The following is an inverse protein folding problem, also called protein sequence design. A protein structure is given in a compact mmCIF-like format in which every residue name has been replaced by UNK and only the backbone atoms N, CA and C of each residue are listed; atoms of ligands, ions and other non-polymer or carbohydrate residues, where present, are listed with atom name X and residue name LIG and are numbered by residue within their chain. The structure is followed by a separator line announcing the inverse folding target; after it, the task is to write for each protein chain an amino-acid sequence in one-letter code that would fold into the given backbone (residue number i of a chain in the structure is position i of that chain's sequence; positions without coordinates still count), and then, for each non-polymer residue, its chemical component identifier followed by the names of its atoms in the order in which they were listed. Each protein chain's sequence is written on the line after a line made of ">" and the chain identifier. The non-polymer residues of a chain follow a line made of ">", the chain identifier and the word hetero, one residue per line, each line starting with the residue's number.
data_IF_155925965620
#
_entry.id   IF_155925965620
#
_cell.length_a   1.000
_cell.length_b   1.000
_cell.length_c   1.000
_cell.angle_alpha   90.00
_cell.angle_beta   90.00
_cell.angle_gamma   90.00
#
_symmetry.space_group_name_H-M   'P 1'
#
loop_
_entity.id
_entity.type
_entity.pdbx_description
1 polymer ?
#
# COMPACT_ATOMS: atom_id res chain seq x y z
N UNK A 1 -24.73 -64.34 7.82
CA UNK A 1 -23.80 -65.96 7.19
C UNK A 1 -22.65 -65.52 5.86
N UNK A 2 -21.64 -65.56 6.61
CA UNK A 2 -20.35 -66.11 5.84
C UNK A 2 -19.56 -65.44 5.09
N UNK A 3 -18.37 -64.84 5.63
CA UNK A 3 -17.14 -65.08 5.74
C UNK A 3 -16.40 -65.91 4.43
N UNK A 4 -15.09 -65.12 3.54
CA UNK A 4 -14.27 -65.86 3.52
C UNK A 4 -13.14 -64.69 3.93
N UNK A 5 -12.10 -64.86 4.29
CA UNK A 5 -11.00 -64.16 4.43
C UNK A 5 -9.63 -64.87 3.96
N UNK A 6 -8.79 -64.04 2.60
CA UNK A 6 -7.59 -64.87 2.88
C UNK A 6 -6.80 -63.78 2.78
N UNK A 7 -5.63 -64.21 3.64
CA UNK A 7 -4.54 -63.23 4.01
C UNK A 7 -3.19 -63.03 3.30
N UNK A 8 -2.56 -61.70 3.72
CA UNK A 8 -1.36 -61.17 2.91
C UNK A 8 -0.42 -61.90 3.04
N UNK A 9 0.79 -61.85 2.22
CA UNK A 9 1.88 -61.30 3.32
C UNK A 9 3.03 -60.01 2.85
N UNK A 10 3.01 -58.68 3.30
CA UNK A 10 3.97 -57.66 3.51
C UNK A 10 5.00 -57.56 2.98
N UNK A 11 5.31 -56.34 2.43
CA UNK A 11 6.81 -55.07 2.78
C UNK A 11 6.35 -53.98 2.72
N UNK A 12 6.53 -53.83 3.83
CA UNK A 12 6.22 -51.97 3.86
C UNK A 12 8.02 -51.66 3.87
N UNK A 13 8.60 -50.29 3.71
CA UNK A 13 7.89 -49.31 2.37
C UNK A 13 9.24 -48.23 2.03
N UNK A 14 9.17 -47.73 0.64
CA UNK A 14 9.06 -46.87 -0.08
C UNK A 14 9.05 -45.80 0.14
N UNK A 15 9.13 -44.88 1.51
CA UNK A 15 8.57 -43.49 1.84
C UNK A 15 9.07 -42.59 0.27
N UNK A 16 8.70 -42.12 -0.59
CA UNK A 16 8.90 -41.32 -1.71
C UNK A 16 7.59 -39.99 -1.35
N UNK A 17 7.86 -39.35 -0.46
CA UNK A 17 7.13 -38.03 -0.31
C UNK A 17 7.64 -37.16 -1.37
N UNK A 18 5.94 -37.49 -2.55
CA UNK A 18 5.94 -36.67 -3.07
C UNK A 18 5.65 -35.05 -2.50
N UNK A 19 6.82 -34.26 -2.10
CA UNK A 19 5.99 -32.89 -1.95
C UNK A 19 5.10 -31.94 -2.80
N UNK A 20 4.18 -32.25 -2.78
CA UNK A 20 3.13 -31.16 -3.51
C UNK A 20 3.98 -30.08 -3.64
N UNK A 21 3.51 -29.54 -4.93
CA UNK A 21 3.77 -28.10 -5.47
C UNK A 21 3.67 -27.16 -4.32
N UNK A 22 4.77 -26.31 -3.90
CA UNK A 22 4.73 -25.37 -3.07
C UNK A 22 4.52 -23.79 -3.40
N UNK A 23 3.51 -23.67 -3.98
CA UNK A 23 2.66 -21.89 -4.93
C UNK A 23 3.27 -20.82 -3.89
N UNK A 24 4.38 -20.37 -4.07
CA UNK A 24 5.25 -19.51 -3.20
C UNK A 24 4.72 -18.12 -3.89
N UNK A 25 3.85 -17.57 -3.32
CA UNK A 25 2.65 -16.08 -4.07
C UNK A 25 3.89 -15.30 -3.29
N UNK A 26 5.07 -14.75 -3.62
CA UNK A 26 5.54 -13.35 -3.62
C UNK A 26 5.03 -12.37 -3.66
N UNK A 27 4.04 -11.82 -2.90
CA UNK A 27 3.56 -10.36 -3.04
C UNK A 27 4.40 -9.28 -2.04
N UNK A 28 5.28 -8.26 -2.80
CA UNK A 28 6.14 -7.48 -2.46
C UNK A 28 5.28 -6.22 -1.59
N UNK A 29 4.49 -6.75 -0.65
CA UNK A 29 3.34 -5.88 0.41
C UNK A 29 4.56 -4.91 1.21
N UNK A 30 4.28 -3.38 0.50
CA UNK A 30 4.67 -2.93 1.56
C UNK A 30 3.53 -2.26 1.97
N UNK A 31 2.68 -2.31 2.82
CA UNK A 31 1.64 -2.08 3.51
C UNK A 31 2.06 -0.27 4.26
N UNK A 32 3.36 -0.32 4.16
CA UNK A 32 3.80 0.92 4.95
C UNK A 32 3.62 1.91 4.56
N UNK A 33 3.50 3.32 4.79
CA UNK A 33 2.95 4.73 4.16
C UNK A 33 3.18 4.47 3.04
N UNK A 34 1.80 5.69 2.85
CA UNK A 34 2.17 6.15 1.29
C UNK A 34 3.98 6.62 0.88
N UNK A 35 4.05 7.50 1.49
CA UNK A 35 5.64 8.02 1.35
C UNK A 35 6.87 6.84 1.78
N UNK A 36 6.27 5.52 2.05
CA UNK A 36 7.21 4.29 2.11
C UNK A 36 7.78 3.76 0.61
N UNK A 37 6.41 4.13 -0.16
CA UNK A 37 6.71 3.65 -1.94
C UNK A 37 7.42 4.61 -2.60
N UNK A 38 8.03 6.13 -2.28
CA UNK A 38 8.47 7.12 -2.89
C UNK A 38 9.69 7.24 -2.73
N UNK A 39 9.94 7.06 -0.95
CA UNK A 39 11.73 7.27 -0.40
C UNK A 39 12.77 6.08 -0.96
N UNK A 40 12.23 5.33 -1.45
CA UNK A 40 13.04 4.33 -2.00
C UNK A 40 14.07 4.88 -3.53
N UNK A 41 13.41 5.83 -4.08
CA UNK A 41 14.00 6.60 -5.55
C UNK A 41 14.79 7.57 -4.97
N UNK A 42 15.26 7.66 -4.59
CA UNK A 42 16.00 9.49 -4.16
C UNK A 42 17.60 8.47 -3.20
N UNK A 43 18.39 7.97 -4.29
CA UNK A 43 19.89 8.12 -4.03
C UNK A 43 20.31 6.86 -5.41
N UNK A 44 20.05 7.64 -6.84
CA UNK A 44 21.10 6.91 -7.24
C UNK A 44 21.34 8.27 -8.31
N UNK A 45 22.85 9.51 -7.90
CA UNK A 45 23.23 10.09 -8.66
C UNK A 45 24.13 9.24 -9.98
N UNK A 46 23.27 9.36 -10.87
CA UNK A 46 24.19 9.13 -12.18
C UNK A 46 25.12 10.38 -12.37
N UNK A 47 26.08 10.17 -12.83
CA UNK A 47 27.57 11.46 -13.09
C UNK A 47 27.54 10.51 -14.42
N UNK A 48 26.77 12.01 -15.18
CA UNK A 48 27.23 11.77 -17.05
C UNK A 48 28.21 12.69 -17.04
N UNK A 49 29.34 12.22 -17.81
CA UNK A 49 30.76 13.01 -18.12
C UNK A 49 30.19 13.14 -19.88
N UNK A 50 30.04 14.11 -20.37
CA UNK A 50 29.67 14.33 -21.51
C UNK A 50 30.49 14.80 -21.95
N UNK A 51 32.08 14.51 -22.95
CA UNK A 51 32.87 15.35 -23.80
C UNK A 51 32.19 15.36 -25.37
N UNK A 52 31.57 16.53 -25.50
CA UNK A 52 31.47 16.48 -27.00
C UNK A 52 32.19 16.81 -28.24
N UNK A 53 32.26 16.35 -29.55
CA UNK A 53 32.83 16.73 -30.04
C UNK A 53 31.60 16.69 -31.59
N UNK A 54 31.69 18.09 -32.32
CA UNK A 54 30.22 18.22 -33.18
C UNK A 54 30.58 17.87 -34.94
N UNK A 55 29.82 17.26 -35.44
CA UNK A 55 29.51 17.24 -36.94
C UNK A 55 29.36 15.82 -37.94
N UNK A 56 28.71 15.70 -38.67
CA UNK A 56 28.42 15.63 -40.34
C UNK A 56 27.82 14.21 -40.60
N UNK A 57 26.14 14.48 -40.87
CA UNK A 57 25.60 14.14 -42.23
C UNK A 57 25.45 12.54 -43.24
N UNK A 58 24.54 12.11 -42.99
CA UNK A 58 23.35 11.65 -43.98
C UNK A 58 23.67 10.60 -44.31
N UNK A 59 22.62 9.44 -44.23
CA UNK A 59 22.25 8.57 -45.26
C UNK A 59 22.07 7.00 -44.63
N UNK A 60 20.74 6.32 -44.36
CA UNK A 60 20.54 4.82 -44.46
C UNK A 60 20.68 4.11 -45.79
N UNK A 61 21.03 2.74 -45.39
CA UNK A 61 20.17 1.63 -45.91
C UNK A 61 20.03 0.52 -45.18
N UNK A 62 18.88 -0.11 -44.60
CA UNK A 62 18.07 -1.59 -44.22
C UNK A 62 19.17 -2.43 -43.90
N UNK A 63 18.77 -3.30 -43.25
CA UNK A 63 18.97 -4.97 -43.22
C UNK A 63 20.32 -6.07 -42.35
N UNK A 64 20.44 -6.10 -41.28
CA UNK A 64 20.53 -7.54 -41.13
C UNK A 64 20.50 -7.93 -39.71
N UNK A 65 19.80 -8.95 -38.98
CA UNK A 65 20.02 -9.53 -37.95
C UNK A 65 21.41 -10.81 -37.89
N UNK A 66 22.38 -10.54 -36.55
CA UNK A 66 22.80 -11.34 -36.33
C UNK A 66 22.52 -12.11 -34.74
N UNK A 67 22.18 -13.24 -34.61
CA UNK A 67 21.92 -13.91 -33.30
C UNK A 67 23.70 -14.12 -32.91
N UNK A 68 23.88 -13.89 -31.52
CA UNK A 68 24.36 -14.79 -30.58
C UNK A 68 24.80 -14.17 -29.25
N UNK A 69 24.10 -14.61 -27.86
CA UNK A 69 24.02 -14.59 -26.69
C UNK A 69 25.50 -13.94 -26.36
N UNK A 70 25.72 -13.03 -25.45
CA UNK A 70 27.48 -13.28 -24.75
C UNK A 70 26.79 -12.99 -22.93
N UNK A 71 27.10 -14.64 -22.65
CA UNK A 71 27.00 -14.79 -21.23
C UNK A 71 28.19 -13.59 -20.63
N UNK A 72 27.84 -12.73 -19.72
CA UNK A 72 28.64 -12.27 -18.73
C UNK A 72 28.93 -12.89 -17.39
N UNK A 73 29.83 -12.92 -16.92
CA UNK A 73 29.89 -13.66 -15.40
C UNK A 73 30.77 -12.22 -14.82
N UNK A 74 30.11 -11.74 -13.88
CA UNK A 74 30.36 -11.04 -13.48
C UNK A 74 31.36 -11.13 -11.95
N UNK A 75 32.43 -11.16 -11.64
CA UNK A 75 33.55 -11.49 -10.58
C UNK A 75 33.39 -10.04 -9.58
N UNK A 76 32.62 -10.59 -8.44
CA UNK A 76 32.66 -10.27 -7.06
C UNK A 76 34.30 -9.74 -6.93
N UNK A 77 34.47 -8.02 -6.67
CA UNK A 77 35.84 -7.13 -5.68
C UNK A 77 34.85 -6.80 -4.87
N UNK A 78 35.16 -6.94 -3.80
CA UNK A 78 35.22 -6.34 -2.17
C UNK A 78 36.06 -5.05 -2.31
N UNK A 79 35.66 -4.09 -1.55
CA UNK A 79 36.44 -3.35 -0.94
C UNK A 79 35.25 -1.54 -1.34
N UNK A 80 35.73 -0.71 0.22
CA UNK A 80 36.39 -0.69 1.43
C UNK A 80 35.56 0.45 1.79
N UNK A 81 35.63 0.48 2.97
CA UNK A 81 34.40 1.74 4.08
C UNK A 81 35.76 2.55 4.15
N UNK A 82 35.39 4.25 3.73
CA UNK A 82 36.03 5.24 4.24
C UNK A 82 35.36 5.98 4.78
N UNK A 83 36.05 6.57 6.39
CA UNK A 83 34.65 7.56 6.88
C UNK A 83 35.12 9.01 6.91
N UNK A 84 34.41 9.76 6.49
CA UNK A 84 35.07 10.63 6.46
C UNK A 84 34.06 12.09 7.75
N UNK A 85 34.45 12.28 8.89
CA UNK A 85 33.60 13.24 9.23
C UNK A 85 34.14 15.06 9.51
N UNK A 86 33.47 15.57 9.07
CA UNK A 86 33.95 17.02 8.72
C UNK A 86 32.23 18.20 8.85
N UNK A 87 31.94 18.37 10.04
CA UNK A 87 30.96 19.85 9.57
C UNK A 87 31.07 20.58 8.92
N UNK A 88 30.50 22.00 8.74
CA UNK A 88 30.88 22.97 8.71
C UNK A 88 29.86 24.06 9.50
N UNK A 89 30.14 25.34 9.45
CA UNK A 89 29.97 26.25 11.03
C UNK A 89 28.39 26.62 10.28
N UNK A 90 27.58 27.51 11.44
CA UNK A 90 25.95 27.79 11.16
C UNK A 90 25.97 29.18 10.86
N UNK A 91 24.86 29.35 9.91
CA UNK A 91 24.27 30.62 10.34
C UNK A 91 22.44 30.32 9.88
N UNK A 92 21.84 31.06 11.07
CA UNK A 92 20.84 31.32 11.59
C UNK A 92 19.79 31.67 10.95
N UNK A 93 18.61 31.03 11.65
CA UNK A 93 16.88 31.54 10.98
C UNK A 93 16.31 31.46 11.96
N UNK A 94 14.77 32.23 11.94
CA UNK A 94 14.36 33.10 12.93
C UNK A 94 13.57 32.34 13.50
N UNK A 95 12.99 32.68 14.62
CA UNK A 95 12.54 32.03 15.68
C UNK A 95 10.54 31.54 15.33
N UNK A 96 10.51 30.31 14.74
CA UNK A 96 8.69 30.08 14.88
C UNK A 96 8.91 29.29 16.55
N UNK A 97 7.50 30.12 16.71
CA UNK A 97 6.47 30.36 17.89
C UNK A 97 5.95 28.73 17.88
N UNK A 98 6.66 27.90 19.25
CA UNK A 98 5.65 26.27 19.47
C UNK A 98 4.90 26.78 20.61
N UNK A 99 3.59 27.10 20.12
CA UNK A 99 2.39 27.21 21.05
C UNK A 99 2.81 25.49 22.12
N UNK A 100 3.02 26.09 23.00
CA UNK A 100 2.90 25.21 24.10
C UNK A 100 1.08 24.66 24.64
N UNK A 101 1.08 23.07 24.61
CA UNK A 101 -0.19 22.86 25.62
C UNK A 101 0.54 21.99 26.43
N UNK A 102 0.94 22.78 27.87
CA UNK A 102 0.87 21.69 28.99
C UNK A 102 0.21 21.10 29.69
N UNK A 103 0.08 19.85 29.70
CA UNK A 103 -0.51 18.90 30.95
C UNK A 103 -1.58 19.27 31.67
N UNK A 104 -2.62 18.07 31.36
CA UNK A 104 -2.66 17.19 32.45
C UNK A 104 -2.14 15.75 32.51
N UNK A 105 -1.27 15.39 33.71
CA UNK A 105 -0.82 13.62 33.71
C UNK A 105 -1.84 13.45 34.95
N UNK A 106 -2.72 12.16 34.13
CA UNK A 106 -3.36 11.27 35.32
C UNK A 106 -3.61 10.21 34.94
N UNK A 107 -2.55 8.66 35.80
CA UNK A 107 -2.59 7.45 35.23
C UNK A 107 -3.13 6.21 34.59
N UNK A 108 -2.59 5.51 34.59
CA UNK A 108 -3.35 4.52 33.59
C UNK A 108 -2.14 4.05 32.66
N UNK A 109 -1.76 3.19 32.21
CA UNK A 109 -0.76 2.36 31.55
C UNK A 109 -1.37 2.84 29.88
N UNK A 110 -1.54 3.43 29.44
CA UNK A 110 -2.29 4.01 27.95
C UNK A 110 -1.02 3.70 26.90
N UNK A 111 -1.47 2.62 26.15
CA UNK A 111 -0.76 1.98 25.13
C UNK A 111 -0.76 3.01 23.95
N UNK A 112 -0.36 3.79 23.68
CA UNK A 112 -0.11 4.97 22.73
C UNK A 112 0.61 4.67 21.48
N UNK A 113 -0.22 5.07 20.28
CA UNK A 113 0.76 4.37 19.19
C UNK A 113 0.33 5.52 18.18
N UNK A 114 1.25 6.65 17.86
CA UNK A 114 1.07 7.83 16.90
C UNK A 114 -0.47 8.17 17.30
N UNK A 115 -1.13 8.43 16.92
CA UNK A 115 -2.69 8.80 17.20
C UNK A 115 -3.77 8.36 17.86
N UNK A 116 -3.36 6.56 17.76
CA UNK A 116 -4.50 5.79 17.86
C UNK A 116 -4.18 5.82 19.51
N UNK A 117 -4.70 5.14 20.90
CA UNK A 117 -5.09 5.00 21.92
C UNK A 117 -5.90 3.84 22.12
N UNK A 118 -5.54 3.04 22.76
CA UNK A 118 -5.98 1.77 23.78
C UNK A 118 -6.48 1.95 25.09
N UNK A 119 -7.50 2.13 25.82
CA UNK A 119 -7.76 2.00 26.81
C UNK A 119 -7.64 0.77 27.29
N UNK A 120 -8.27 0.90 28.93
CA UNK A 120 -8.19 -0.29 29.61
C UNK A 120 -9.26 -1.44 29.59
N UNK A 121 -10.03 -0.67 28.64
CA UNK A 121 -11.33 -1.83 28.39
C UNK A 121 -10.79 -2.70 27.32
N UNK A 122 -10.22 -2.22 26.29
CA UNK A 122 -9.92 -2.46 24.77
C UNK A 122 -10.45 -1.55 24.00
N UNK A 123 -10.41 -0.73 24.29
CA UNK A 123 -11.67 0.38 23.37
C UNK A 123 -10.36 1.42 22.93
N UNK A 124 -10.88 1.27 21.71
CA UNK A 124 -9.68 1.72 20.66
C UNK A 124 -10.31 3.27 20.28
N UNK A 125 -9.33 4.11 19.90
CA UNK A 125 -9.76 5.90 19.98
C UNK A 125 -8.45 6.08 18.86
N UNK A 126 -9.29 7.29 17.78
CA UNK A 126 -7.93 7.62 16.70
C UNK A 126 -7.84 9.15 16.49
N UNK A 127 -7.27 9.70 17.19
CA UNK A 127 -7.25 11.29 17.61
C UNK A 127 -8.56 12.04 18.48
N UNK A 128 -8.66 11.00 19.12
CA UNK A 128 -9.49 11.13 20.29
C UNK A 128 -10.89 10.96 19.89
N UNK A 129 -11.13 10.27 18.90
CA UNK A 129 -12.53 9.95 18.08
C UNK A 129 -12.47 8.16 18.12
N UNK A 130 -14.03 7.89 18.84
CA UNK A 130 -13.96 6.62 19.15
C UNK A 130 -14.11 6.07 17.86
N UNK A 131 -13.33 4.95 17.25
CA UNK A 131 -13.14 4.35 15.96
C UNK A 131 -14.10 3.52 15.03
N UNK A 132 -14.64 2.82 16.03
CA UNK A 132 -16.27 2.27 16.13
C UNK A 132 -17.24 3.76 15.31
N UNK A 133 -17.65 4.62 15.83
CA UNK A 133 -18.28 5.46 15.69
C UNK A 133 -17.61 6.25 14.34
N UNK A 134 -16.24 6.34 14.59
CA UNK A 134 -15.68 7.04 13.20
C UNK A 134 -15.97 6.03 11.39
N UNK A 135 -16.48 4.72 11.79
CA UNK A 135 -16.13 4.49 10.55
C UNK A 135 -17.32 3.71 10.57
N UNK A 136 -18.35 4.12 11.45
CA UNK A 136 -19.73 4.00 11.02
C UNK A 136 -20.60 4.85 10.34
N UNK A 137 -19.58 6.30 10.81
CA UNK A 137 -20.17 7.49 10.14
C UNK A 137 -19.67 7.67 8.91
N UNK A 138 -18.47 7.03 9.08
CA UNK A 138 -17.51 7.18 7.51
C UNK A 138 -18.53 6.86 6.54
N UNK A 139 -18.96 5.39 6.24
CA UNK A 139 -19.71 4.50 5.91
C UNK A 139 -21.01 5.41 5.24
N UNK A 140 -21.96 6.02 6.26
CA UNK A 140 -23.01 6.90 5.97
C UNK A 140 -22.42 7.95 4.99
N UNK A 141 -21.37 8.61 5.59
CA UNK A 141 -20.80 9.69 4.41
C UNK A 141 -20.54 8.98 2.54
N UNK A 142 -19.68 7.62 2.90
CA UNK A 142 -19.29 7.01 1.78
C UNK A 142 -20.51 6.88 0.90
N UNK A 143 -21.65 6.13 1.09
CA UNK A 143 -22.70 5.36 0.77
C UNK A 143 -23.53 7.06 0.19
N UNK A 144 -23.18 8.12 0.68
CA UNK A 144 -24.39 9.47 0.36
C UNK A 144 -23.39 10.17 -0.81
N UNK A 145 -22.05 10.10 -0.54
CA UNK A 145 -20.62 10.28 -1.58
C UNK A 145 -21.07 9.73 -3.23
N UNK A 146 -20.82 8.03 -2.74
CA UNK A 146 -21.21 7.54 -3.90
C UNK A 146 -22.13 6.88 -4.40
N UNK A 147 -23.17 7.14 -3.79
CA UNK A 147 -24.66 7.24 -4.32
C UNK A 147 -24.71 8.42 -5.12
N UNK A 148 -24.47 9.95 -4.99
CA UNK A 148 -24.84 10.81 -5.50
C UNK A 148 -24.01 10.83 -7.01
N UNK A 149 -23.78 9.61 -7.52
CA UNK A 149 -23.88 9.82 -9.15
C UNK A 149 -24.13 9.68 -10.58
N UNK A 150 -23.72 11.85 -10.38
CA UNK A 150 -25.15 12.77 -11.58
C UNK A 150 -24.39 12.71 -12.31
N UNK A 151 -22.64 12.41 -12.50
CA UNK A 151 -21.74 13.21 -12.80
C UNK A 151 -21.84 12.14 -14.50
N UNK A 152 -21.98 13.11 -16.17
CA UNK A 152 -21.74 11.63 -16.88
C UNK A 152 -20.37 11.84 -17.21
N UNK A 153 -19.87 10.41 -17.25
CA UNK A 153 -18.61 9.60 -17.90
C UNK A 153 -17.81 11.12 -18.82
N UNK A 154 -16.72 11.63 -18.29
CA UNK A 154 -15.82 12.88 -19.18
C UNK A 154 -14.29 12.32 -19.13
N UNK A 155 -13.40 12.87 -19.78
CA UNK A 155 -11.98 13.20 -19.95
C UNK A 155 -11.63 13.70 -18.45
N UNK A 156 -10.94 12.92 -17.84
CA UNK A 156 -10.15 14.35 -16.87
C UNK A 156 -9.43 15.27 -17.45
N UNK A 157 -9.68 15.95 -16.76
CA UNK A 157 -8.88 17.28 -16.56
C UNK A 157 -7.82 18.09 -15.90
N UNK A 158 -7.03 18.35 -15.62
CA UNK A 158 -5.81 19.01 -15.22
C UNK A 158 -6.42 19.24 -13.77
N UNK A 159 -7.52 20.52 -13.90
CA UNK A 159 -8.50 20.84 -12.75
C UNK A 159 -8.61 19.70 -11.94
N UNK A 160 -9.28 18.82 -12.86
CA UNK A 160 -9.89 17.94 -11.45
C UNK A 160 -9.09 17.23 -10.52
N UNK A 161 -7.50 17.11 -10.82
CA UNK A 161 -6.86 16.53 -9.58
C UNK A 161 -6.71 17.45 -8.22
N UNK A 162 -7.05 18.46 -8.40
CA UNK A 162 -7.41 19.25 -7.22
C UNK A 162 -8.49 19.81 -6.85
N UNK A 163 -9.61 19.19 -7.48
CA UNK A 163 -11.16 19.44 -6.94
C UNK A 163 -11.13 18.77 -5.65
N UNK A 164 -12.21 19.28 -4.94
CA UNK A 164 -12.39 18.96 -3.46
C UNK A 164 -13.92 19.23 -3.58
N UNK A 165 -14.40 18.08 -3.15
CA UNK A 165 -16.03 18.24 -2.83
C UNK A 165 -16.47 18.01 -1.26
N UNK A 166 -17.14 18.70 -0.74
CA UNK A 166 -17.42 18.65 0.59
C UNK A 166 -18.85 18.34 1.12
N UNK A 167 -19.32 17.60 1.97
CA UNK A 167 -20.52 17.06 2.12
C UNK A 167 -20.72 17.24 3.63
N UNK A 168 -21.62 18.29 4.54
CA UNK A 168 -22.09 18.26 5.43
C UNK A 168 -23.24 17.25 6.12
N UNK A 169 -22.75 16.26 6.84
CA UNK A 169 -24.18 15.48 8.03
C UNK A 169 -24.27 15.58 9.47
N UNK A 170 -25.10 16.55 9.25
CA UNK A 170 -26.00 17.33 10.94
C UNK A 170 -26.18 15.53 10.95
N UNK A 171 -26.66 15.48 12.56
CA UNK A 171 -27.40 14.56 13.04
C UNK A 171 -28.97 14.51 12.90
N UNK A 172 -29.70 15.55 12.91
CA UNK A 172 -30.98 15.62 12.79
C UNK A 172 -30.96 14.88 11.17
N UNK A 173 -30.18 15.02 10.38
CA UNK A 173 -29.92 14.95 8.53
C UNK A 173 -30.62 15.74 7.88
N UNK A 174 -30.47 16.55 6.36
CA UNK A 174 -30.74 17.77 5.92
C UNK A 174 -31.64 17.39 4.64
N UNK A 175 -31.90 18.18 3.96
CA UNK A 175 -32.47 18.31 2.67
C UNK A 175 -32.06 17.06 1.52
N UNK A 176 -30.72 17.22 1.79
CA UNK A 176 -29.57 16.27 1.41
C UNK A 176 -29.10 15.23 1.76
N UNK A 177 -29.02 14.91 3.06
CA UNK A 177 -28.34 14.31 4.28
C UNK A 177 -29.03 13.28 4.93
N UNK A 178 -29.07 12.20 5.10
CA UNK A 178 -29.74 11.44 6.02
C UNK A 178 -29.49 11.71 7.69
N UNK A 179 -30.47 11.15 8.25
CA UNK A 179 -30.44 11.34 9.86
C UNK A 179 -29.18 10.23 10.61
N UNK A 180 -28.57 10.67 11.51
CA UNK A 180 -27.91 9.52 11.99
C UNK A 180 -27.67 9.71 13.51
N UNK A 181 -26.71 9.05 14.03
CA UNK A 181 -26.97 8.45 15.88
C UNK A 181 -25.93 8.95 15.98
N UNK A 182 -24.73 9.57 15.53
CA UNK A 182 -23.35 9.88 15.53
C UNK A 182 -23.29 11.77 15.29
N UNK A 183 -22.02 12.17 16.00
CA UNK A 183 -22.15 13.87 16.02
C UNK A 183 -21.65 14.09 14.61
N UNK A 184 -22.42 15.46 14.71
CA UNK A 184 -21.97 16.44 13.17
C UNK A 184 -20.72 16.23 12.65
N UNK A 185 -20.38 15.54 11.27
CA UNK A 185 -19.42 15.98 10.55
C UNK A 185 -19.62 16.77 8.81
N UNK A 186 -18.29 16.56 8.31
CA UNK A 186 -18.22 16.90 7.09
C UNK A 186 -17.55 15.90 6.36
N UNK A 187 -17.80 15.00 5.14
CA UNK A 187 -16.85 14.52 4.43
C UNK A 187 -16.13 15.69 3.12
N UNK A 188 -14.92 15.60 3.56
CA UNK A 188 -14.08 16.03 2.15
C UNK A 188 -14.02 15.00 0.67
N UNK A 189 -14.41 14.77 -0.45
CA UNK A 189 -13.91 14.03 -1.40
C UNK A 189 -12.72 14.89 -1.98
N UNK A 190 -11.88 13.93 -2.28
CA UNK A 190 -10.42 15.01 -3.18
C UNK A 190 -10.62 13.86 -4.41
N UNK A 191 -10.27 14.46 -5.67
CA UNK A 191 -10.19 14.51 -7.18
C UNK A 191 -11.58 13.25 -7.48
N UNK A 192 -12.91 13.60 -6.67
CA UNK A 192 -13.96 12.53 -7.31
C UNK A 192 -13.24 11.99 -9.13
N UNK A 193 -13.78 12.94 -9.75
CA UNK A 193 -13.29 12.55 -11.12
C UNK A 193 -12.44 12.05 -11.46
N UNK A 194 -10.92 11.80 -10.54
CA UNK A 194 -9.82 11.23 -11.21
C UNK A 194 -9.83 9.99 -10.40
N UNK A 195 -10.59 9.61 -8.96
CA UNK A 195 -10.44 8.54 -8.74
C UNK A 195 -11.83 7.59 -8.71
N UNK A 196 -12.86 7.76 -9.57
CA UNK A 196 -13.53 7.32 -11.14
C UNK A 196 -13.01 6.84 -11.81
N UNK A 197 -12.12 7.77 -12.50
CA UNK A 197 -10.86 6.96 -13.40
C UNK A 197 -10.38 6.01 -13.21
N UNK A 198 -9.44 6.29 -12.41
CA UNK A 198 -8.66 5.07 -11.98
C UNK A 198 -9.74 3.85 -11.19
N UNK A 199 -10.52 3.80 -10.75
CA UNK A 199 -11.98 2.90 -10.66
C UNK A 199 -12.11 1.98 -12.10
N UNK A 200 -12.58 3.13 -12.55
CA UNK A 200 -12.55 2.45 -14.22
C UNK A 200 -11.65 1.90 -14.78
N UNK A 201 -10.37 2.18 -14.71
CA UNK A 201 -9.15 2.05 -15.26
C UNK A 201 -8.78 0.49 -14.79
N UNK A 202 -9.34 -0.21 -13.38
CA UNK A 202 -9.24 -1.27 -12.80
C UNK A 202 -10.25 -2.11 -12.91
N UNK A 203 -11.23 -1.46 -13.51
CA UNK A 203 -12.45 -2.65 -13.75
C UNK A 203 -13.30 -2.54 -12.61
N UNK A 204 -13.24 -1.67 -11.40
CA UNK A 204 -14.21 -1.38 -10.15
C UNK A 204 -15.65 -0.80 -10.85
N UNK A 205 -16.59 -1.95 -10.69
CA UNK A 205 -17.48 -1.27 -11.09
C UNK A 205 -18.14 -0.76 -9.55
N UNK A 206 -18.95 0.89 -10.05
CA UNK A 206 -19.76 1.53 -9.16
C UNK A 206 -20.24 0.87 -7.60
N UNK A 207 -21.26 0.31 -8.43
CA UNK A 207 -21.75 -0.53 -7.71
C UNK A 207 -21.66 -1.19 -6.72
N UNK A 208 -20.88 -2.34 -7.12
CA UNK A 208 -19.99 -3.21 -5.95
C UNK A 208 -19.11 -2.54 -5.50
N UNK A 209 -18.52 -1.68 -5.96
CA UNK A 209 -17.46 -0.61 -4.83
C UNK A 209 -18.09 -0.07 -3.75
N UNK A 210 -19.32 0.40 -3.65
CA UNK A 210 -20.58 1.28 -2.88
C UNK A 210 -21.08 -0.13 -2.17
N UNK A 211 -21.40 -1.28 -2.52
CA UNK A 211 -21.53 -2.28 -1.67
C UNK A 211 -20.54 -2.64 -0.77
N UNK A 212 -19.99 -3.42 -1.46
CA UNK A 212 -18.32 -4.03 -0.73
C UNK A 212 -18.09 -2.33 0.40
N UNK A 213 -18.30 -1.53 0.27
CA UNK A 213 -17.76 -0.35 1.29
C UNK A 213 -18.91 -0.39 2.75
N UNK A 214 -20.13 -0.47 2.15
CA UNK A 214 -20.84 0.65 2.99
C UNK A 214 -21.90 -0.79 3.30
N UNK A 215 -22.40 -1.77 2.64
CA UNK A 215 -23.08 -2.76 3.25
C UNK A 215 -23.11 -3.41 4.01
N UNK A 216 -21.61 -3.77 4.81
CA UNK A 216 -21.65 -4.39 5.86
C UNK A 216 -20.61 -4.24 6.86
N UNK A 217 -20.46 -4.21 7.84
CA UNK A 217 -19.47 -3.99 9.35
C UNK A 217 -17.91 -4.00 8.37
N UNK A 218 -17.18 -3.06 8.96
CA UNK A 218 -15.55 -2.83 8.46
C UNK A 218 -15.08 -3.10 9.35
N UNK A 219 -14.23 -4.44 9.18
CA UNK A 219 -13.18 -5.12 9.99
C UNK A 219 -11.59 -4.21 10.18
N UNK A 220 -11.30 -3.99 11.63
CA UNK A 220 -9.78 -3.39 11.84
C UNK A 220 -9.25 -4.75 11.68
N UNK A 221 -8.25 -4.73 10.75
CA UNK A 221 -6.78 -5.21 10.99
C UNK A 221 -5.87 -5.03 11.94
N UNK A 222 -5.17 -5.72 12.67
CA UNK A 222 -4.41 -5.03 13.50
C UNK A 222 -3.10 -4.50 13.08
N UNK A 223 -2.53 -3.26 13.12
CA UNK A 223 -1.22 -3.05 12.66
C UNK A 223 -0.17 -2.80 13.47
N UNK A 224 0.96 -3.56 12.47
CA UNK A 224 2.13 -3.85 13.24
C UNK A 224 3.14 -3.07 12.83
N UNK A 225 2.83 -1.91 11.78
CA UNK A 225 3.63 -0.89 11.82
C UNK A 225 3.33 0.51 12.90
N UNK A 226 5.07 1.20 12.78
CA UNK A 226 4.83 1.85 14.24
C UNK A 226 4.28 3.32 13.82
N UNK A 227 3.27 3.92 12.50
CA UNK A 227 2.85 4.78 12.17
C UNK A 227 1.90 5.38 12.71
N UNK A 228 1.43 4.04 13.53
CA UNK A 228 -0.05 4.41 14.50
C UNK A 228 -1.89 4.41 13.72
N UNK A 229 -1.04 4.13 12.28
CA UNK A 229 -2.73 4.39 11.12
C UNK A 229 -3.23 3.05 11.60
N UNK A 230 -4.22 3.42 11.22
CA UNK A 230 -5.51 2.51 11.09
C UNK A 230 -6.01 1.51 10.05
N UNK A 231 -6.33 0.42 10.20
CA UNK A 231 -6.17 -0.54 8.81
C UNK A 231 -7.81 -1.02 9.06
N UNK A 232 -8.68 -0.69 8.12
CA UNK A 232 -9.68 -1.72 7.71
C UNK A 232 -9.60 -2.59 6.88
N UNK A 233 -10.84 -3.44 6.51
CA UNK A 233 -10.95 -4.51 5.38
C UNK A 233 -12.73 -4.57 4.89
N UNK A 234 -12.80 -4.47 4.10
CA UNK A 234 -14.07 -4.87 3.82
C UNK A 234 -14.28 -6.35 4.01
N UNK A 235 -16.09 -6.72 4.19
CA UNK A 235 -16.26 -7.83 4.63
C UNK A 235 -15.80 -8.62 3.72
N UNK A 236 -16.12 -8.31 2.47
CA UNK A 236 -15.75 -9.22 1.17
C UNK A 236 -14.07 -9.53 0.70
N UNK A 237 -13.11 -9.01 1.82
CA UNK A 237 -11.83 -9.07 1.33
C UNK A 237 -11.41 -8.29 0.26
N UNK A 238 -11.95 -7.20 -0.54
CA UNK A 238 -11.82 -6.51 -1.21
C UNK A 238 -11.05 -5.63 -1.26
N UNK A 239 -11.26 -4.55 -0.71
CA UNK A 239 -10.95 -3.27 0.01
C UNK A 239 -10.10 -3.19 1.11
N UNK A 240 -8.84 -2.27 1.10
CA UNK A 240 -8.52 -1.74 2.19
C UNK A 240 -8.40 -0.31 2.89
N UNK A 241 -9.00 -0.06 3.87
CA UNK A 241 -9.16 1.94 3.69
C UNK A 241 -8.09 1.92 4.82
N UNK A 242 -7.31 2.95 4.72
CA UNK A 242 -6.45 2.94 5.53
C UNK A 242 -6.25 4.72 5.63
N UNK A 243 -5.69 4.63 7.10
CA UNK A 243 -5.64 6.42 7.92
C UNK A 243 -4.52 6.84 7.11
N UNK A 244 -4.50 7.65 6.53
CA UNK A 244 -3.03 8.70 6.46
C UNK A 244 -3.14 10.26 7.01
N UNK A 245 -1.69 10.20 7.23
CA UNK A 245 -1.87 11.34 7.71
C UNK A 245 -1.70 12.93 6.30
N UNK A 246 -1.92 14.15 7.12
CA UNK A 246 -1.87 15.55 5.97
C UNK A 246 -0.54 15.10 5.75
N UNK A 247 0.55 15.23 5.39
CA UNK A 247 1.68 14.86 4.67
C UNK A 247 1.57 13.38 3.47
N UNK A 248 1.29 12.26 3.82
CA UNK A 248 0.92 11.51 2.64
C UNK A 248 -0.27 12.06 2.11
N UNK A 249 -1.66 12.70 2.83
CA UNK A 249 -2.52 12.99 1.74
C UNK A 249 -2.38 14.09 0.55
N UNK A 250 -1.45 14.87 0.91
CA UNK A 250 -1.43 15.93 0.26
C UNK A 250 -0.58 15.43 -0.96
N UNK A 251 1.00 14.70 -0.58
CA UNK A 251 1.77 13.67 -1.20
C UNK A 251 0.93 13.01 -2.71
N UNK A 252 -0.14 12.55 -1.85
CA UNK A 252 -1.08 11.46 -3.02
C UNK A 252 -1.80 12.89 -3.91
N UNK A 253 -2.25 13.74 -3.65
CA UNK A 253 -2.63 14.42 -4.02
C UNK A 253 -1.86 15.20 -5.03
N UNK A 254 -0.51 15.14 -4.95
CA UNK A 254 0.38 15.83 -5.92
C UNK A 254 1.16 14.73 -7.08
N UNK A 255 0.89 13.51 -6.32
CA UNK A 255 0.82 12.44 -7.43
C UNK A 255 -0.27 11.83 -7.96
N UNK A 256 -1.28 11.99 -8.22
CA UNK A 256 -2.25 11.94 -9.03
C UNK A 256 -2.37 12.02 -10.38
N UNK A 257 -2.04 13.38 -10.98
CA UNK A 257 -1.32 13.63 -12.48
C UNK A 257 -0.45 12.54 -12.98
N UNK A 258 0.40 12.33 -12.51
CA UNK A 258 1.64 11.40 -12.55
C UNK A 258 1.42 10.27 -12.43
N UNK A 259 0.20 9.38 -11.61
CA UNK A 259 -0.42 8.40 -11.69
C UNK A 259 -1.09 7.87 -12.70
N UNK A 260 -2.05 9.08 -13.19
CA UNK A 260 -2.89 8.92 -14.47
C UNK A 260 -1.98 8.42 -15.55
N UNK A 261 -0.74 9.57 -15.40
CA UNK A 261 -0.68 8.76 -16.86
C UNK A 261 0.68 7.59 -16.43
N UNK A 262 0.85 7.00 -15.98
CA UNK A 262 1.82 5.79 -15.78
C UNK A 262 0.35 4.70 -15.79
N UNK A 263 -1.10 5.20 -15.55
CA UNK A 263 -2.08 4.22 -15.39
C UNK A 263 -2.34 4.06 -17.25
N UNK A 264 -2.23 5.18 -18.04
CA UNK A 264 -2.27 4.78 -19.35
C UNK A 264 -1.52 4.50 -20.07
N UNK A 265 -0.16 4.66 -19.71
CA UNK A 265 1.08 3.45 -20.53
C UNK A 265 1.20 2.54 -20.00
N UNK A 266 0.98 2.18 -18.54
CA UNK A 266 1.42 1.00 -18.15
C UNK A 266 0.24 0.22 -17.61
N UNK A 267 -0.49 -0.57 -17.38
CA UNK A 267 -1.96 -0.92 -17.40
C UNK A 267 -1.59 -2.22 -16.46
N UNK A 268 -0.44 -2.68 -16.40
CA UNK A 268 0.00 -3.89 -15.40
C UNK A 268 0.67 -2.99 -14.37
N UNK A 269 0.97 -2.08 -13.63
CA UNK A 269 1.57 -1.40 -13.20
C UNK A 269 1.31 -2.74 -11.39
N UNK A 270 2.19 -2.43 -10.60
CA UNK A 270 2.41 -3.19 -9.15
C UNK A 270 1.83 -1.67 -8.26
N UNK A 271 2.17 -0.96 -8.71
CA UNK A 271 2.24 0.54 -7.89
C UNK A 271 0.10 -0.21 -7.18
N UNK A 272 0.15 -0.03 -6.20
CA UNK A 272 -0.95 0.62 -4.98
C UNK A 272 -2.28 1.09 -6.20
N UNK A 273 -3.09 0.43 -6.13
CA UNK A 273 -4.37 0.69 -6.65
C UNK A 273 -5.61 1.76 -6.29
N UNK A 274 -4.89 3.00 -5.89
CA UNK A 274 -6.19 4.20 -5.20
C UNK A 274 -7.53 4.28 -5.91
N UNK A 275 -8.58 3.85 -4.86
CA UNK A 275 -9.87 4.07 -5.47
C UNK A 275 -10.57 5.02 -4.71
N UNK A 276 -10.23 5.78 -3.69
CA UNK A 276 -10.72 7.39 -3.43
C UNK A 276 -9.69 7.97 -2.13
N UNK A 277 -9.85 9.01 -2.05
CA UNK A 277 -9.05 9.89 -0.79
C UNK A 277 -10.25 10.72 -0.50
N UNK A 278 -9.86 10.93 0.95
CA UNK A 278 -11.18 11.20 1.67
C UNK A 278 -10.85 12.20 2.97
N UNK A 279 -11.15 13.10 3.49
CA UNK A 279 -11.21 13.88 4.90
C UNK A 279 -12.55 13.54 5.52
N UNK A 280 -12.84 12.77 6.50
CA UNK A 280 -13.65 12.99 7.78
C UNK A 280 -13.43 13.96 9.10
N UNK A 281 -13.90 15.25 8.83
CA UNK A 281 -13.69 16.31 9.85
C UNK A 281 -15.23 16.32 10.65
N UNK A 282 -14.67 16.40 12.01
CA UNK A 282 -15.84 15.98 13.13
C UNK A 282 -15.04 17.06 13.69
N UNK A 283 -15.80 18.53 14.55
CA UNK A 283 -15.46 19.39 15.43
C UNK A 283 -13.93 19.81 15.00
N UNK A 284 -12.93 19.64 16.00
CA UNK A 284 -11.83 20.14 15.19
C UNK A 284 -10.93 18.75 15.20
N UNK A 285 -11.04 17.97 14.70
CA UNK A 285 -10.33 17.02 14.01
C UNK A 285 -10.68 16.33 12.57
N UNK A 286 -8.82 16.37 11.98
CA UNK A 286 -9.56 15.72 10.16
C UNK A 286 -8.53 14.37 10.52
N UNK A 287 -9.47 13.69 9.99
CA UNK A 287 -8.83 12.40 9.64
C UNK A 287 -9.31 11.86 8.54
N UNK A 288 -7.74 12.02 7.56
CA UNK A 288 -8.22 11.34 6.28
C UNK A 288 -7.90 9.56 5.97
N UNK A 289 -8.21 9.11 4.74
CA UNK A 289 -8.14 7.76 4.60
C UNK A 289 -8.02 7.67 3.47
N UNK A 290 -7.09 6.44 2.63
CA UNK A 290 -7.59 6.20 1.01
C UNK A 290 -7.98 5.07 1.27
N UNK A 291 -9.00 4.64 0.44
CA UNK A 291 -9.25 3.23 -0.24
C UNK A 291 -8.13 2.67 -1.19
N UNK A 292 -7.69 1.21 -0.71
CA UNK A 292 -6.89 0.68 -1.84
C UNK A 292 -7.24 -0.91 -2.13
N UNK A 293 -6.81 -1.25 -3.00
CA UNK A 293 -6.94 -2.83 -3.23
C UNK A 293 -6.11 -3.51 -1.83
N UNK A 294 -7.23 -4.94 -1.71
CA UNK A 294 -6.54 -5.77 -1.13
C UNK A 294 -5.33 -6.63 -2.21
N UNK A 295 -4.45 -7.06 -1.48
CA UNK A 295 -3.47 -7.33 -2.32
C UNK A 295 -3.22 -8.55 -2.51
N UNK A 296 -3.63 -9.14 -1.11
CA UNK A 296 -3.90 -10.76 -0.73
C UNK A 296 -5.60 -11.19 -0.01
N UNK A 297 -6.08 -11.44 -0.88
CA UNK A 297 -7.46 -11.72 -0.43
C UNK A 297 -7.39 -12.82 0.43
N UNK A 298 -8.21 -13.69 0.82
CA UNK A 298 -8.43 -14.66 2.14
C UNK A 298 -8.47 -15.66 1.60
N UNK A 299 -9.30 -15.62 0.04
CA UNK A 299 -9.94 -16.66 -0.43
C UNK A 299 -8.36 -17.70 -1.08
N UNK A 300 -6.94 -16.41 -0.73
CA UNK A 300 -5.89 -17.64 -1.60
C UNK A 300 -5.01 -17.46 -0.05
N UNK A 301 -5.27 -18.97 0.04
CA UNK A 301 -4.24 -19.46 1.02
C UNK A 301 -2.88 -18.99 0.75
N UNK A 302 -1.81 -17.96 1.92
CA UNK A 302 -0.80 -17.84 1.94
C UNK A 302 0.38 -18.62 2.78
N UNK A 303 0.86 -19.38 2.35
CA UNK A 303 2.09 -19.88 3.00
C UNK A 303 3.35 -19.53 3.37
N UNK A 304 3.45 -17.92 2.88
CA UNK A 304 4.64 -17.78 3.10
C UNK A 304 4.62 -15.82 2.98
N UNK A 305 4.91 -14.89 3.57
CA UNK A 305 4.87 -13.72 3.43
C UNK A 305 5.95 -12.92 3.64
N UNK A 306 5.91 -12.01 2.77
CA UNK A 306 7.54 -11.00 2.87
C UNK A 306 7.06 -9.66 2.50
N UNK A 307 7.38 -8.74 3.34
CA UNK A 307 7.78 -7.65 2.87
C UNK A 307 9.41 -7.13 2.90
N UNK A 308 9.33 -6.72 1.55
CA UNK A 308 11.03 -6.73 0.73
C UNK A 308 11.09 -5.28 0.88
N UNK A 309 12.24 -4.44 0.83
CA UNK A 309 12.88 -3.06 0.46
C UNK A 309 14.44 -3.15 -0.37
N UNK A 310 14.44 -4.28 -0.39
CA UNK A 310 15.94 -4.07 -0.39
C UNK A 310 17.40 -3.92 -0.20
N UNK A 311 17.05 -3.16 1.23
CA UNK A 311 18.12 -3.14 2.56
C UNK A 311 17.78 -3.76 3.44
N UNK A 312 19.35 -3.62 4.00
CA UNK A 312 20.04 -4.73 5.13
C UNK A 312 19.48 -4.88 6.13
N UNK A 313 19.59 -3.34 7.18
CA UNK A 313 19.65 -3.17 8.55
C UNK A 313 18.21 -2.74 8.93
N UNK A 314 17.95 -3.68 9.67
CA UNK A 314 16.97 -3.71 10.60
C UNK A 314 15.57 -4.82 9.79
N UNK A 315 15.79 -5.64 8.62
CA UNK A 315 15.23 -5.93 7.75
C UNK A 315 15.13 -7.56 7.74
N UNK A 316 15.15 -7.89 9.35
CA UNK A 316 14.53 -9.29 9.74
C UNK A 316 13.56 -9.15 10.71
N UNK A 317 12.67 -10.20 10.39
CA UNK A 317 11.44 -10.24 11.33
C UNK A 317 11.38 -10.20 12.82
N UNK A 318 11.05 -9.24 13.17
CA UNK A 318 10.89 -9.84 15.13
C UNK A 318 10.56 -11.23 15.91
N UNK A 319 11.08 -11.42 16.91
CA UNK A 319 10.32 -12.57 17.64
C UNK A 319 8.68 -12.84 17.53
N UNK A 320 8.87 -11.52 18.25
CA UNK A 320 7.05 -11.49 18.21
C UNK A 320 6.08 -11.83 16.93
N UNK A 321 6.56 -11.02 15.37
CA UNK A 321 6.45 -11.55 14.56
C UNK A 321 6.43 -12.93 13.87
N UNK A 322 7.47 -13.49 14.68
CA UNK A 322 7.73 -14.86 14.02
C UNK A 322 6.80 -15.82 14.69
N UNK A 323 5.88 -15.69 16.02
CA UNK A 323 4.98 -16.51 16.74
C UNK A 323 4.07 -15.88 16.57
N UNK A 324 3.74 -15.88 15.18
CA UNK A 324 2.32 -15.07 14.41
C UNK A 324 2.43 -16.67 13.39
N UNK A 325 0.85 -17.55 13.43
CA UNK A 325 0.73 -18.44 12.05
C UNK A 325 1.41 -18.43 10.63
N UNK A 326 0.98 -16.64 10.42
CA UNK A 326 1.42 -16.43 8.75
C UNK A 326 2.43 -14.94 9.57
N UNK A 327 3.59 -15.05 9.46
CA UNK A 327 4.60 -14.27 9.78
C UNK A 327 4.82 -13.40 8.86
N UNK A 328 4.89 -12.04 9.28
CA UNK A 328 5.57 -11.12 8.06
C UNK A 328 6.98 -10.93 7.96
N UNK A 329 7.90 -12.10 7.04
CA UNK A 329 9.01 -11.71 7.15
C UNK A 329 9.83 -11.04 6.22
N UNK A 330 10.81 -10.41 6.38
CA UNK A 330 11.98 -9.33 5.51
C UNK A 330 13.07 -10.29 4.73
N UNK A 331 13.55 -8.96 4.32
CA UNK A 331 14.60 -9.07 3.54
C UNK A 331 16.21 -10.30 3.80
N UNK A 332 16.10 -10.30 4.72
CA UNK A 332 17.26 -11.19 5.44
C UNK A 332 16.72 -12.25 5.84
N UNK A 333 15.55 -12.37 6.06
CA UNK A 333 14.99 -13.73 6.35
C UNK A 333 14.34 -14.55 4.96
N UNK A 334 14.52 -13.78 3.90
CA UNK A 334 13.99 -14.06 2.23
C UNK A 334 15.19 -14.69 2.11
N UNK A 335 17.02 -13.96 2.09
CA UNK A 335 17.74 -14.38 1.97
C UNK A 335 17.76 -15.55 2.76
N UNK A 336 18.04 -16.06 3.77
CA UNK A 336 18.37 -17.30 4.62
C UNK A 336 17.35 -18.61 3.84
N UNK A 337 15.87 -18.27 3.82
CA UNK A 337 15.30 -19.29 3.49
C UNK A 337 14.90 -19.87 2.36
N UNK A 338 15.10 -18.17 1.43
CA UNK A 338 15.54 -19.27 -0.35
C UNK A 338 16.37 -18.58 -1.01
N UNK A 339 17.77 -19.15 -0.54
CA UNK A 339 19.29 -18.62 -0.89
C UNK A 339 19.30 -18.89 -2.37
N UNK A 340 18.67 -19.85 -3.09
CA UNK A 340 18.71 -19.84 -4.65
C UNK A 340 17.63 -18.14 -5.73
N UNK A 341 17.13 -17.55 -4.64
CA UNK A 341 15.58 -17.17 -4.89
C UNK A 341 14.39 -17.86 -5.13
N UNK A 342 13.51 -17.14 -5.93
CA UNK A 342 12.15 -18.06 -6.85
C UNK A 342 12.13 -17.78 -8.24
N UNK A 343 12.24 -19.10 -8.33
CA UNK A 343 12.49 -19.36 -9.85
C UNK A 343 11.04 -19.11 -10.59
N UNK A 344 11.07 -18.82 -11.55
CA UNK A 344 9.58 -17.53 -12.31
C UNK A 344 10.53 -18.43 -13.81
N UNK A 345 9.17 -18.38 -14.66
CA UNK A 345 9.27 -19.01 -16.01
C UNK A 345 10.16 -17.36 -16.89
N UNK A 346 10.87 -17.90 -17.78
CA UNK A 346 11.60 -16.34 -18.07
C UNK A 346 10.56 -15.24 -18.53
N UNK A 347 9.36 -16.04 -19.50
CA UNK A 347 8.52 -14.73 -20.16
C UNK A 347 8.03 -14.29 -19.29
N UNK A 348 7.88 -14.78 -17.88
CA UNK A 348 6.87 -13.97 -16.74
C UNK A 348 8.26 -13.25 -15.84
N UNK A 349 9.15 -13.87 -15.61
CA UNK A 349 10.40 -12.99 -14.69
C UNK A 349 10.32 -11.40 -15.75
N UNK A 350 10.84 -11.75 -17.29
CA UNK A 350 10.83 -10.81 -17.99
C UNK A 350 9.86 -9.65 -17.90
N UNK A 351 8.33 -10.07 -17.67
CA UNK A 351 7.75 -9.14 -17.88
C UNK A 351 7.17 -8.51 -16.19
N UNK A 352 7.51 -9.41 -15.28
CA UNK A 352 7.43 -8.74 -13.88
C UNK A 352 8.67 -7.51 -13.73
N UNK A 353 9.82 -7.87 -14.13
CA UNK A 353 11.04 -7.02 -13.98
C UNK A 353 10.97 -5.59 -15.15
N UNK A 354 10.58 -5.97 -16.18
CA UNK A 354 10.12 -4.71 -16.68
C UNK A 354 8.76 -3.80 -16.35
N UNK A 355 7.72 -4.59 -15.58
CA UNK A 355 6.66 -3.74 -15.08
C UNK A 355 7.49 -2.79 -13.70
N UNK A 356 8.18 -3.55 -13.11
CA UNK A 356 8.90 -3.14 -11.77
C UNK A 356 9.93 -1.74 -11.91
N UNK A 357 10.57 -1.97 -13.10
CA UNK A 357 11.25 -0.97 -13.65
C UNK A 357 10.88 0.28 -13.84
N UNK A 358 9.58 0.36 -14.79
CA UNK A 358 8.75 1.37 -15.18
C UNK A 358 8.29 1.88 -13.88
N UNK A 359 7.98 0.73 -12.67
CA UNK A 359 7.18 1.86 -11.54
C UNK A 359 8.15 2.59 -10.68
N UNK A 360 9.34 2.28 -10.61
CA UNK A 360 10.68 3.09 -9.95
C UNK A 360 11.18 3.91 -10.65
N UNK A 361 10.84 4.27 -11.51
CA UNK A 361 11.78 5.28 -12.83
C UNK A 361 10.53 6.14 -12.48
#
# INVERSE_FOLDING_TARGET
>A
MTTTEQQTPGLFPHQNGRKSPVTVSCVATNVGSVTDFLFSSTHSTVSTSSNIPSNEIQQEPSIECPSSSPQILIHTTSEQCINMNQQPPGISNPVSVSENDSELSSGGNKEKLGHRRVDETGTVTYKRVMVDDLMKSLQIGLTYVLGEHHQPQRQVLLQDFQQIEYQYFPPEGSKSTPKHPYAQFQLKTYAPTAFRFFRNAFGVDPSSFMSSLCAKDLHELPNPGASGSIFYITADDTYIIKTVSKKEARFLQSLLPGYYMNLTQNPFTLLPKFFGLYCYQSANKNIRFVIMNNLIPSNVRLHEKYDLKGSIYKRKASEEERKRDLPTLKDNDFKSLHPHGLILEPFFYDQLMQTIEDDVR
#
